data_IF_652836723396
#
_entry.id   IF_652836723396
#
_cell.length_a   1.000
_cell.length_b   1.000
_cell.length_c   1.000
_cell.angle_alpha   90.00
_cell.angle_beta   90.00
_cell.angle_gamma   90.00
#
_symmetry.space_group_name_H-M   'P 1'
#
loop_
_entity.id
_entity.type
_entity.pdbx_description
1 polymer ?
#
# COMPACT_ATOMS: atom_id res chain seq x y z
N UNK A 1 24.60 -10.18 -34.77
CA UNK A 1 26.04 -10.70 -33.76
C UNK A 1 25.45 -10.81 -32.75
N UNK A 2 26.16 -12.31 -32.25
CA UNK A 2 25.75 -12.63 -30.85
C UNK A 2 25.67 -11.79 -29.60
N UNK A 3 27.02 -11.29 -29.70
CA UNK A 3 27.42 -10.11 -28.48
C UNK A 3 26.31 -9.34 -28.44
N UNK A 4 25.34 -8.64 -29.44
CA UNK A 4 24.65 -7.64 -29.32
C UNK A 4 23.47 -8.02 -28.84
N UNK A 5 23.00 -9.18 -28.99
CA UNK A 5 21.87 -9.91 -28.31
C UNK A 5 22.33 -10.86 -26.99
N UNK A 6 23.53 -10.84 -26.82
CA UNK A 6 24.10 -11.14 -25.40
C UNK A 6 23.86 -10.11 -24.19
N UNK A 7 24.42 -9.09 -24.47
CA UNK A 7 23.86 -7.41 -23.52
C UNK A 7 22.61 -7.37 -23.79
N UNK A 8 21.85 -7.29 -24.58
CA UNK A 8 20.40 -6.88 -24.73
C UNK A 8 19.76 -7.98 -23.64
N UNK A 9 20.30 -9.18 -23.31
CA UNK A 9 18.90 -10.23 -22.46
C UNK A 9 19.53 -10.14 -20.89
N UNK A 10 20.60 -9.34 -21.08
CA UNK A 10 21.26 -9.34 -19.37
C UNK A 10 20.56 -7.64 -18.77
N UNK A 11 20.49 -6.77 -19.98
CA UNK A 11 20.89 -4.82 -19.41
C UNK A 11 19.45 -5.20 -18.84
N UNK A 12 17.99 -6.02 -19.25
CA UNK A 12 16.76 -5.61 -18.48
C UNK A 12 16.46 -5.97 -17.20
N UNK A 13 17.08 -7.35 -16.75
CA UNK A 13 17.21 -7.94 -15.50
C UNK A 13 18.27 -7.25 -14.51
N UNK A 14 19.28 -6.82 -14.90
CA UNK A 14 20.19 -5.71 -14.16
C UNK A 14 19.40 -4.26 -13.95
N UNK A 15 18.82 -3.92 -14.85
CA UNK A 15 17.99 -2.44 -14.88
C UNK A 15 17.24 -2.99 -13.07
N UNK A 16 16.38 -3.83 -14.07
CA UNK A 16 15.38 -4.19 -12.77
C UNK A 16 15.72 -4.22 -11.28
N UNK A 17 16.68 -5.03 -11.37
CA UNK A 17 17.65 -5.39 -9.82
C UNK A 17 18.01 -3.71 -8.93
N UNK A 18 18.90 -3.12 -10.25
CA UNK A 18 19.24 -1.83 -9.70
C UNK A 18 17.77 -0.98 -9.15
N UNK A 19 17.19 -0.76 -10.15
CA UNK A 19 15.83 0.21 -10.18
C UNK A 19 15.06 -0.58 -8.33
N UNK A 20 14.76 -1.77 -7.86
CA UNK A 20 14.45 -2.49 -6.78
C UNK A 20 15.30 -2.20 -5.39
N UNK A 21 16.77 -2.15 -5.54
CA UNK A 21 17.99 -1.66 -4.66
C UNK A 21 17.89 -0.66 -4.88
N UNK A 22 17.03 0.86 -5.69
CA UNK A 22 17.21 2.07 -5.38
C UNK A 22 16.08 2.39 -4.51
N UNK A 23 15.28 1.88 -5.20
CA UNK A 23 13.85 1.91 -4.13
C UNK A 23 13.84 1.22 -2.65
N UNK A 24 14.17 0.19 -2.28
CA UNK A 24 14.96 0.07 -1.10
C UNK A 24 16.10 0.50 -0.27
N UNK A 25 16.54 1.22 -1.23
CA UNK A 25 17.35 2.27 -0.49
C UNK A 25 16.33 3.30 0.61
N UNK A 26 15.78 3.79 -0.81
CA UNK A 26 14.65 4.80 -0.24
C UNK A 26 14.04 4.43 0.86
N UNK A 27 13.26 3.19 1.32
CA UNK A 27 12.97 2.98 1.99
C UNK A 27 13.65 2.96 3.59
N UNK A 28 14.35 2.06 3.09
CA UNK A 28 15.65 1.97 4.51
C UNK A 28 16.21 3.71 5.13
N UNK A 29 16.57 4.45 4.29
CA UNK A 29 16.53 6.06 4.84
C UNK A 29 14.96 6.80 5.59
N UNK A 30 14.01 6.24 4.79
CA UNK A 30 13.05 6.83 5.79
C UNK A 30 12.98 5.84 7.05
N UNK A 31 12.44 5.13 7.21
CA UNK A 31 12.07 3.76 8.10
C UNK A 31 13.14 3.60 9.33
N UNK A 32 14.34 3.77 9.00
CA UNK A 32 15.61 4.10 10.05
C UNK A 32 15.43 2.19 10.47
N UNK A 33 15.34 1.20 9.58
CA UNK A 33 15.24 0.01 9.25
C UNK A 33 16.61 -0.75 9.88
N UNK A 34 16.75 -1.76 10.33
CA UNK A 34 17.67 -2.38 11.21
C UNK A 34 18.15 -3.10 9.23
N UNK A 35 19.37 -3.57 9.26
CA UNK A 35 19.90 -4.59 8.53
C UNK A 35 18.98 -5.98 8.02
N UNK A 36 18.29 -6.35 9.36
CA UNK A 36 17.61 -7.35 9.41
C UNK A 36 16.00 -7.35 9.21
N UNK A 37 16.27 -6.04 9.29
CA UNK A 37 14.54 -5.60 8.92
C UNK A 37 14.57 -5.77 7.59
N UNK A 38 15.37 -4.71 6.60
CA UNK A 38 15.53 -4.51 5.53
C UNK A 38 15.72 -5.62 4.48
N UNK A 39 16.39 -6.63 5.26
CA UNK A 39 16.27 -8.03 4.24
C UNK A 39 14.87 -8.61 4.51
N UNK A 40 13.93 -8.67 5.43
CA UNK A 40 12.62 -9.15 5.45
C UNK A 40 11.72 -8.45 4.83
N UNK A 41 11.82 -7.27 4.49
CA UNK A 41 11.24 -6.09 4.03
C UNK A 41 11.39 -6.15 2.45
N UNK A 42 12.72 -6.46 1.98
CA UNK A 42 13.05 -7.34 1.17
C UNK A 42 12.62 -8.35 0.34
N UNK A 43 12.37 -8.93 1.12
CA UNK A 43 11.87 -10.39 0.87
C UNK A 43 10.64 -10.32 0.51
N UNK A 44 9.59 -9.94 1.42
CA UNK A 44 7.87 -9.54 1.49
C UNK A 44 8.01 -8.34 -0.11
N UNK A 45 8.72 -7.63 -0.25
CA UNK A 45 8.13 -6.93 -1.54
C UNK A 45 8.70 -7.55 -2.68
N UNK A 46 9.71 -8.41 -2.80
CA UNK A 46 10.00 -9.62 -3.89
C UNK A 46 8.60 -10.74 -3.84
N UNK A 47 8.48 -11.24 -3.17
CA UNK A 47 7.29 -12.21 -3.15
C UNK A 47 6.10 -11.60 -3.30
N UNK A 48 5.59 -10.76 -2.74
CA UNK A 48 4.71 -9.66 -2.98
C UNK A 48 4.47 -9.35 -4.74
N UNK A 49 5.67 -9.26 -5.43
CA UNK A 49 6.08 -9.13 -6.70
C UNK A 49 5.72 -9.72 -7.61
N UNK A 50 6.23 -11.24 -7.18
CA UNK A 50 6.33 -12.52 -7.71
C UNK A 50 4.61 -13.57 -7.82
N UNK A 51 3.91 -13.03 -6.51
CA UNK A 51 2.74 -13.41 -6.03
C UNK A 51 1.23 -12.60 -6.80
N UNK A 52 1.45 -11.25 -7.15
CA UNK A 52 0.55 -10.30 -7.49
C UNK A 52 0.90 -10.05 -8.73
N UNK A 53 0.06 -8.84 -8.97
CA UNK A 53 -0.04 -7.98 -10.89
C UNK A 53 0.92 -7.39 -10.35
N UNK A 54 1.73 -6.41 -9.56
CA UNK A 54 2.56 -5.71 -9.31
C UNK A 54 4.00 -6.23 -9.37
N UNK A 55 4.66 -5.59 -9.47
CA UNK A 55 6.23 -5.50 -9.48
C UNK A 55 6.93 -5.50 -8.36
N UNK A 56 7.84 -6.14 -8.28
CA UNK A 56 8.59 -5.94 -6.54
C UNK A 56 9.10 -4.71 -5.78
N UNK A 57 9.24 -3.52 -7.08
CA UNK A 57 9.59 -2.18 -7.22
C UNK A 57 8.13 -2.02 -6.72
N UNK A 58 7.34 -1.79 -7.10
CA UNK A 58 6.01 -0.85 -6.43
C UNK A 58 5.56 -1.77 -5.19
N UNK A 59 5.48 -2.64 -4.89
CA UNK A 59 5.70 -2.97 -3.46
C UNK A 59 6.79 -2.56 -3.11
N UNK A 60 7.95 -2.29 -3.12
CA UNK A 60 8.75 -1.38 -2.38
C UNK A 60 8.09 0.46 -2.24
N UNK A 61 7.57 0.89 -3.01
CA UNK A 61 6.79 1.81 -3.19
C UNK A 61 5.91 2.34 -1.59
N UNK A 62 5.43 1.07 -2.03
CA UNK A 62 4.14 1.16 -1.23
C UNK A 62 4.63 0.55 0.38
N UNK A 63 5.79 -0.21 0.56
CA UNK A 63 6.84 0.40 1.97
C UNK A 63 7.35 1.78 2.14
N UNK A 64 7.28 2.21 1.36
CA UNK A 64 7.85 3.86 1.14
C UNK A 64 7.20 4.66 1.73
N UNK A 65 5.46 4.88 0.99
CA UNK A 65 4.45 5.20 1.94
C UNK A 65 4.01 4.96 3.53
N UNK A 66 4.24 3.79 3.77
CA UNK A 66 4.35 3.16 5.09
C UNK A 66 5.13 3.57 6.05
N UNK A 67 6.57 3.75 5.27
CA UNK A 67 7.88 4.34 6.28
C UNK A 67 7.71 5.57 6.81
N UNK A 68 7.20 6.29 5.55
CA UNK A 68 6.91 8.21 5.78
C UNK A 68 5.61 8.41 6.22
N UNK A 69 4.82 7.56 6.77
CA UNK A 69 3.60 7.04 8.01
C UNK A 69 3.89 6.83 9.20
N UNK A 70 5.17 6.51 9.17
CA UNK A 70 5.92 5.75 10.80
C UNK A 70 5.85 5.27 11.27
N UNK A 71 5.43 4.03 9.98
CA UNK A 71 5.20 2.55 10.48
C UNK A 71 6.45 1.92 10.51
N UNK A 72 6.07 0.64 11.31
CA UNK A 72 7.73 -0.02 12.15
C UNK A 72 7.68 -1.28 11.02
N UNK A 73 8.60 -1.51 11.15
CA UNK A 73 9.08 -3.06 10.07
C UNK A 73 7.86 -4.28 10.23
N UNK A 74 7.64 -4.80 11.43
CA UNK A 74 6.34 -5.83 11.44
C UNK A 74 4.43 -5.05 11.08
N UNK A 75 4.48 -3.55 11.29
CA UNK A 75 3.15 -3.40 10.82
C UNK A 75 3.48 -2.90 9.37
N UNK A 76 4.72 -2.22 8.76
CA UNK A 76 4.72 -2.65 7.25
C UNK A 76 4.48 -4.02 5.98
N UNK A 77 5.42 -5.38 7.29
CA UNK A 77 4.77 -6.43 6.89
C UNK A 77 3.40 -6.89 7.14
N UNK A 78 2.66 -6.81 8.04
CA UNK A 78 1.58 -6.95 8.19
C UNK A 78 0.23 -6.42 7.50
N UNK A 79 0.70 -5.05 6.80
CA UNK A 79 -0.40 -4.08 6.28
C UNK A 79 0.14 -3.84 4.74
N UNK A 80 1.08 -4.72 4.43
CA UNK A 80 1.38 -4.34 2.83
C UNK A 80 0.37 -5.74 2.08
N UNK A 81 0.26 -6.70 2.46
CA UNK A 81 -0.91 -7.56 1.60
C UNK A 81 -1.88 -7.03 1.39
N UNK A 82 -2.65 -6.15 2.52
CA UNK A 82 -3.72 -5.90 2.49
C UNK A 82 -4.35 -4.55 1.27
N UNK A 83 -3.15 -3.35 1.85
CA UNK A 83 -2.94 -2.36 0.85
C UNK A 83 -3.00 -2.64 -0.71
N UNK A 84 -1.98 -3.57 -1.23
CA UNK A 84 -1.67 -4.31 -2.61
C UNK A 84 -2.94 -5.02 -3.11
N UNK A 85 -3.48 -5.59 -2.24
CA UNK A 85 -4.92 -6.26 -2.70
C UNK A 85 -5.90 -5.43 -2.90
N UNK A 86 -6.35 -4.16 -1.87
CA UNK A 86 -7.37 -3.26 -2.27
C UNK A 86 -6.91 -2.41 -3.37
N UNK A 87 -5.39 -2.38 -3.77
CA UNK A 87 -4.59 -1.65 -5.13
C UNK A 87 -5.55 -2.53 -6.05
N UNK A 88 -5.16 -3.54 -5.82
CA UNK A 88 -5.54 -4.63 -7.48
C UNK A 88 -7.14 -5.13 -7.63
N UNK A 89 -7.56 -4.98 -6.32
CA UNK A 89 -9.24 -5.02 -6.55
C UNK A 89 -9.76 -3.79 -7.16
N UNK A 90 -9.70 -2.50 -6.72
CA UNK A 90 -9.59 -1.04 -7.21
C UNK A 90 -9.06 -0.78 -8.77
N UNK A 91 -8.16 -1.39 -8.61
CA UNK A 91 -7.43 -0.67 -10.54
C UNK A 91 -6.92 0.74 -9.84
N UNK A 92 -6.84 1.05 -8.68
CA UNK A 92 -6.04 2.40 -7.97
C UNK A 92 -4.59 2.43 -8.36
N UNK A 93 -3.73 3.30 -8.32
CA UNK A 93 -2.47 3.64 -8.10
C UNK A 93 -2.30 3.10 -6.62
N UNK A 94 -1.12 2.22 -6.55
CA UNK A 94 -0.87 1.46 -5.40
C UNK A 94 -0.30 2.31 -4.36
N UNK A 95 0.39 3.78 -4.48
CA UNK A 95 0.91 4.55 -3.95
C UNK A 95 0.07 5.39 -3.39
N UNK A 96 -0.87 5.48 -4.27
CA UNK A 96 -2.63 6.53 -3.30
C UNK A 96 -3.51 5.25 -2.66
N UNK A 97 -3.46 4.70 -2.73
CA UNK A 97 -4.07 3.41 -1.96
C UNK A 97 -2.97 3.14 -0.40
N UNK A 98 -1.86 3.22 -0.75
CA UNK A 98 -1.08 2.65 0.36
C UNK A 98 -1.03 4.58 1.54
N UNK A 99 -1.63 5.66 0.79
CA UNK A 99 -1.83 6.57 1.33
C UNK A 99 -3.13 6.94 2.25
N UNK A 100 -4.11 6.26 1.48
CA UNK A 100 -5.65 6.43 1.87
C UNK A 100 -5.42 5.23 3.03
N UNK A 101 -4.67 4.02 2.90
CA UNK A 101 -5.01 3.39 3.73
C UNK A 101 -4.21 3.85 5.42
N UNK A 102 -3.17 4.07 4.98
CA UNK A 102 -1.87 4.58 6.50
C UNK A 102 -3.00 5.65 6.89
N UNK A 103 -3.08 6.76 6.46
CA UNK A 103 -3.94 7.95 6.99
C UNK A 103 -5.23 7.59 7.50
N UNK A 104 -6.21 6.37 7.30
CA UNK A 104 -7.46 6.03 7.61
C UNK A 104 -7.20 5.49 8.68
N UNK A 105 -6.15 4.20 8.70
CA UNK A 105 -5.76 3.67 10.32
C UNK A 105 -4.91 4.19 11.18
N UNK A 106 -4.11 5.64 11.12
CA UNK A 106 -3.92 6.16 11.98
C UNK A 106 -5.14 7.19 12.47
N UNK A 107 -6.30 7.48 11.69
CA UNK A 107 -7.33 8.11 12.21
C UNK A 107 -8.45 7.26 13.37
N UNK A 108 -8.21 6.35 12.76
CA UNK A 108 -9.28 5.31 13.25
C UNK A 108 -8.24 4.54 14.56
N UNK A 109 -7.24 5.00 14.81
CA UNK A 109 -6.44 4.55 15.68
C UNK A 109 -6.40 2.65 15.18
N UNK A 110 -6.40 2.23 14.36
CA UNK A 110 -6.22 1.05 13.83
C UNK A 110 -4.76 0.79 13.62
N UNK A 111 -4.94 -0.74 14.23
CA UNK A 111 -3.23 -1.41 13.99
C UNK A 111 -3.09 -1.53 12.49
N UNK A 112 -1.87 -1.93 11.69
CA UNK A 112 -1.42 -2.21 10.16
C UNK A 112 -2.11 -3.86 9.84
N UNK A 113 -2.15 -4.63 10.99
CA UNK A 113 -2.46 -5.46 10.73
C UNK A 113 -4.35 -5.70 10.41
N UNK A 114 -4.70 -4.64 10.89
CA UNK A 114 -6.50 -4.22 10.39
C UNK A 114 -6.58 -4.00 9.09
N UNK A 115 -5.17 -3.64 8.05
CA UNK A 115 -5.30 -3.06 7.09
C UNK A 115 -6.10 -3.80 5.92
N UNK A 116 -6.10 -5.36 6.18
CA UNK A 116 -6.77 -6.26 5.55
C UNK A 116 -8.12 -5.94 5.47
N UNK A 117 -9.17 -5.55 6.44
CA UNK A 117 -10.38 -5.45 7.38
C UNK A 117 -10.33 -3.58 6.61
N UNK A 118 -9.83 -3.08 6.65
CA UNK A 118 -10.22 -1.78 5.78
C UNK A 118 -10.31 -1.70 4.21
N UNK A 119 -9.45 -2.65 3.79
CA UNK A 119 -9.21 -3.14 2.47
C UNK A 119 -10.79 -3.54 2.17
N UNK A 120 -11.29 -4.81 2.38
CA UNK A 120 -12.24 -5.01 2.45
C UNK A 120 -13.78 -3.92 2.26
N UNK A 121 -13.29 -3.31 3.64
CA UNK A 121 -14.77 -2.85 3.30
C UNK A 121 -14.82 -1.65 2.98
N UNK A 122 -13.33 -1.04 2.58
CA UNK A 122 -13.40 -0.03 1.16
C UNK A 122 -13.80 -0.65 0.02
N UNK A 123 -13.41 -1.66 -0.57
CA UNK A 123 -13.62 -2.56 -1.80
C UNK A 123 -15.26 -2.76 -2.01
N UNK A 124 -15.67 -2.84 -0.90
CA UNK A 124 -17.19 -3.25 -0.12
C UNK A 124 -17.94 -2.56 -0.95
N UNK A 125 -17.25 -1.00 0.22
CA UNK A 125 -18.41 0.20 0.06
C UNK A 125 -18.42 0.80 -1.47
N UNK A 126 -16.90 1.19 -2.01
CA UNK A 126 -16.73 1.62 -3.33
C UNK A 126 -17.82 0.94 -4.39
N UNK A 127 -17.64 -0.37 -4.56
CA UNK A 127 -18.54 -1.37 -5.27
C UNK A 127 -19.78 -1.32 -5.58
N UNK A 128 -20.35 -1.07 -4.42
CA UNK A 128 -21.42 -1.24 -4.20
C UNK A 128 -22.45 0.23 -4.22
N UNK A 129 -21.79 1.54 -4.24
CA UNK A 129 -22.24 2.72 -4.41
C UNK A 129 -21.40 3.48 -5.98
N UNK A 130 -22.25 4.82 -6.19
CA UNK A 130 -21.43 5.51 -6.85
C UNK A 130 -20.46 6.06 -7.38
N UNK A 131 -19.13 5.23 -6.66
CA UNK A 131 -17.81 5.86 -6.26
C UNK A 131 -16.76 4.64 -6.62
N UNK A 132 -15.65 5.36 -6.06
CA UNK A 132 -14.41 4.62 -6.05
C UNK A 132 -13.21 4.87 -5.11
N UNK A 133 -12.64 4.10 -4.99
CA UNK A 133 -11.49 4.03 -3.68
C UNK A 133 -10.94 5.21 -3.86
N UNK A 134 -10.45 5.12 -4.59
CA UNK A 134 -10.06 6.75 -4.48
C UNK A 134 -11.03 8.10 -3.92
N UNK A 135 -11.88 8.26 -4.37
CA UNK A 135 -13.22 8.84 -3.90
C UNK A 135 -13.45 9.03 -2.46
N UNK A 136 -13.94 7.97 -2.62
CA UNK A 136 -13.85 7.40 -0.70
C UNK A 136 -12.84 7.87 -0.13
N UNK A 137 -11.67 7.11 -0.52
CA UNK A 137 -10.37 8.12 0.44
C UNK A 137 -10.11 9.29 0.91
N UNK A 138 -10.28 9.99 -0.35
CA UNK A 138 -10.16 11.11 -0.50
C UNK A 138 -11.31 12.35 0.46
N UNK A 139 -12.49 11.55 0.81
CA UNK A 139 -13.34 11.46 1.76
C UNK A 139 -12.99 11.37 2.90
N UNK A 140 -12.38 9.99 3.04
CA UNK A 140 -12.24 9.52 4.56
C UNK A 140 -11.31 10.32 5.42
N UNK A 141 -9.71 10.48 4.11
CA UNK A 141 -8.98 11.77 5.07
C UNK A 141 -9.51 12.78 5.81
N UNK A 142 -10.78 13.22 5.16
CA UNK A 142 -11.41 14.56 5.70
C UNK A 142 -11.95 14.48 7.02
N UNK A 143 -12.88 13.64 6.59
CA UNK A 143 -13.84 13.27 8.30
C UNK A 143 -13.29 12.14 9.11
N UNK A 144 -12.22 11.57 8.81
CA UNK A 144 -11.74 10.36 9.64
C UNK A 144 -11.40 10.81 10.79
N UNK A 145 -10.61 11.73 11.21
CA UNK A 145 -10.35 12.53 12.42
C UNK A 145 -11.44 13.18 13.32
N UNK A 146 -12.42 13.10 12.89
CA UNK A 146 -13.65 13.80 13.59
C UNK A 146 -13.85 12.13 14.13
N UNK A 147 -14.55 11.67 12.67
CA UNK A 147 -15.66 10.15 12.98
C UNK A 147 -14.60 9.34 14.18
N UNK A 148 -13.51 9.23 14.00
CA UNK A 148 -12.50 8.56 14.82
C UNK A 148 -12.68 9.05 16.17
N UNK A 149 -12.39 10.59 16.32
CA UNK A 149 -12.60 10.86 18.04
C UNK A 149 -14.23 10.78 18.34
N UNK A 150 -14.70 10.63 17.67
CA UNK A 150 -16.49 10.33 18.54
C UNK A 150 -17.08 9.00 18.18
N UNK A 151 -16.19 8.30 17.92
CA UNK A 151 -16.34 6.52 18.07
C UNK A 151 -16.95 5.67 17.07
N UNK A 152 -17.22 6.68 16.34
CA UNK A 152 -17.27 6.12 14.83
C UNK A 152 -16.24 4.75 14.23
N UNK A 153 -17.11 3.57 13.69
CA UNK A 153 -16.19 2.69 12.92
C UNK A 153 -15.89 2.78 11.53
N UNK A 154 -15.18 2.11 11.03
CA UNK A 154 -14.89 2.53 9.71
C UNK A 154 -15.92 2.02 8.55
N UNK A 155 -16.82 0.89 9.20
CA UNK A 155 -17.90 0.45 8.65
C UNK A 155 -19.35 1.59 8.79
N UNK A 156 -19.29 1.83 10.00
CA UNK A 156 -20.35 3.01 9.72
C UNK A 156 -19.97 4.21 8.59
N UNK A 157 -18.72 4.85 8.67
CA UNK A 157 -18.02 5.81 7.92
C UNK A 157 -18.51 5.35 6.37
N UNK A 158 -17.88 4.23 6.19
CA UNK A 158 -17.82 3.59 4.41
C UNK A 158 -19.18 3.48 3.88
N UNK A 159 -20.27 2.88 5.10
CA UNK A 159 -21.68 3.29 4.77
C UNK A 159 -22.44 4.29 4.46
N UNK A 160 -22.15 5.77 5.71
CA UNK A 160 -22.53 6.91 5.55
C UNK A 160 -22.05 7.84 3.93
N UNK A 161 -20.58 7.54 3.45
CA UNK A 161 -20.21 7.61 2.52
C UNK A 161 -20.96 6.93 1.22
N UNK A 162 -20.96 6.00 1.20
CA UNK A 162 -21.76 5.06 0.29
C UNK A 162 -23.35 5.32 0.23
N UNK A 163 -23.88 6.00 1.39
CA UNK A 163 -25.51 6.18 1.02
C UNK A 163 -25.12 7.73 0.49
N UNK A 164 -24.16 9.08 0.53
CA UNK A 164 -23.63 10.14 0.18
C UNK A 164 -23.73 9.96 -1.08
N UNK A 165 -23.06 8.96 -1.63
CA UNK A 165 -22.54 8.69 -3.06
C UNK A 165 -23.74 8.49 -4.13
N UNK A 166 -24.48 7.41 -3.99
CA UNK A 166 -25.39 7.27 -4.34
C UNK A 166 -27.11 8.30 -4.53
#
# INVERSE_FOLDING_TARGET
TLAALGGAIYAGPVKKAAEFEAQMSTVKAISNASADDMKRLSEEAKHMGATTKFTAVEAGKALEYMAMAGWKTDQMLGGLPGIMNLAAASGEDLGQVSDIVTDALTAFNMTADQSGRFADVLAQASSNANTNVSMMGATFQKVAPVAGALGYSVEDMSLGIGLMAN
#
